data_IF_163854487201
#
_entry.id   IF_163854487201
#
_cell.length_a   1.000
_cell.length_b   1.000
_cell.length_c   1.000
_cell.angle_alpha   90.00
_cell.angle_beta   90.00
_cell.angle_gamma   90.00
#
_symmetry.space_group_name_H-M   'P 1'
#
loop_
_entity.id
_entity.type
_entity.pdbx_description
1 polymer ?
#
# COMPACT_ATOMS: atom_id res chain seq x y z
N UNK A 1 -17.92 3.30 -1.01
CA UNK A 1 -17.48 2.16 -1.28
C UNK A 1 -15.96 2.53 -1.91
N UNK A 2 -15.07 1.61 -0.98
CA UNK A 2 -13.43 1.79 -1.41
C UNK A 2 -12.80 1.53 -2.91
N UNK A 3 -12.47 1.96 -3.62
CA UNK A 3 -11.54 1.41 -4.67
C UNK A 3 -11.44 0.53 -4.78
N UNK A 4 -10.43 -0.79 -3.87
CA UNK A 4 -10.54 -1.94 -4.37
C UNK A 4 -11.26 -2.93 -3.82
N UNK A 5 -12.71 -2.46 -3.32
CA UNK A 5 -13.74 -3.25 -3.05
C UNK A 5 -14.30 -3.17 -4.38
N UNK A 6 -14.30 -1.95 -5.19
CA UNK A 6 -14.62 -1.69 -6.59
C UNK A 6 -14.68 -2.37 -7.80
N UNK A 7 -12.30 -2.60 -7.70
CA UNK A 7 -12.13 -3.09 -8.21
C UNK A 7 -12.59 -4.69 -8.36
N UNK A 8 -12.38 -5.03 -7.60
CA UNK A 8 -12.52 -6.62 -6.78
C UNK A 8 -14.36 -7.25 -7.65
N UNK A 9 -14.75 -6.61 -7.04
CA UNK A 9 -16.46 -6.57 -7.48
C UNK A 9 -16.44 -6.62 -9.24
N UNK A 10 -16.40 -5.50 -9.90
CA UNK A 10 -16.01 -5.31 -11.07
C UNK A 10 -15.26 -5.98 -12.02
N UNK A 11 -14.44 -5.91 -11.80
CA UNK A 11 -13.06 -6.35 -12.58
C UNK A 11 -12.70 -7.57 -12.47
N UNK A 12 -12.83 -8.46 -10.85
CA UNK A 12 -12.65 -9.45 -10.35
C UNK A 12 -14.29 -10.40 -10.67
N UNK A 13 -14.94 -10.22 -10.40
CA UNK A 13 -16.34 -10.81 -10.79
C UNK A 13 -16.59 -11.46 -9.49
N UNK A 14 -16.17 -11.21 -8.13
CA UNK A 14 -16.61 -11.32 -6.94
C UNK A 14 -17.31 -10.64 -6.53
N UNK A 15 -18.27 -11.86 -5.52
CA UNK A 15 -19.29 -11.58 -5.08
C UNK A 15 -19.03 -10.80 -3.46
N UNK A 16 -19.95 -9.58 -3.08
CA UNK A 16 -19.53 -8.88 -2.19
C UNK A 16 -19.27 -9.66 -1.20
N UNK A 17 -19.90 -10.87 -0.88
CA UNK A 17 -19.35 -11.35 0.48
C UNK A 17 -17.69 -12.15 0.02
N UNK A 18 -17.37 -12.34 -0.94
CA UNK A 18 -16.06 -12.44 -1.12
C UNK A 18 -14.94 -11.38 -1.44
N UNK A 19 -15.81 -10.38 -1.02
CA UNK A 19 -14.53 -8.84 -0.95
C UNK A 19 -14.32 -9.15 0.25
N UNK A 20 -15.39 -9.21 1.20
CA UNK A 20 -15.10 -9.11 2.76
C UNK A 20 -14.54 -9.85 3.02
N UNK A 21 -14.45 -11.40 2.51
CA UNK A 21 -13.97 -12.08 3.34
C UNK A 21 -12.09 -11.99 3.48
N UNK A 22 -11.88 -11.46 1.95
CA UNK A 22 -10.60 -11.41 1.51
C UNK A 22 -10.04 -9.95 2.55
N UNK A 23 -11.20 -8.85 2.82
CA UNK A 23 -10.74 -7.80 4.00
C UNK A 23 -10.63 -8.21 4.76
N UNK A 24 -11.51 -9.10 5.63
CA UNK A 24 -11.11 -9.60 6.86
C UNK A 24 -9.94 -10.63 7.38
N UNK A 25 -9.67 -11.40 6.18
CA UNK A 25 -8.16 -12.16 6.25
C UNK A 25 -7.28 -10.94 5.97
N UNK A 26 -7.31 -9.93 5.27
CA UNK A 26 -6.13 -8.82 5.14
C UNK A 26 -6.08 -8.37 6.60
N UNK A 27 -6.99 -7.93 7.01
CA UNK A 27 -6.86 -7.27 8.77
C UNK A 27 -6.01 -8.09 9.98
N UNK A 28 -6.57 -9.48 9.60
CA UNK A 28 -6.09 -10.66 10.50
C UNK A 28 -4.46 -10.51 10.18
N UNK A 29 -4.17 -11.34 9.20
CA UNK A 29 -3.11 -10.78 8.83
C UNK A 29 -1.94 -9.87 8.46
N UNK A 30 -2.58 -8.76 8.92
CA UNK A 30 -2.08 -7.15 9.03
C UNK A 30 -1.24 -7.41 10.45
N UNK A 31 -1.87 -7.57 11.46
CA UNK A 31 -1.52 -7.98 12.78
C UNK A 31 -0.16 -8.52 12.98
N UNK A 32 -0.23 -9.63 11.94
CA UNK A 32 1.12 -10.67 11.86
C UNK A 32 1.90 -9.83 11.28
N UNK A 33 1.53 -9.73 10.06
CA UNK A 33 2.85 -7.92 9.33
C UNK A 33 3.45 -7.09 10.06
N UNK A 34 2.26 -6.32 10.87
CA UNK A 34 2.99 -5.63 12.01
C UNK A 34 3.63 -5.79 13.27
N UNK A 35 3.69 -7.13 13.32
CA UNK A 35 4.26 -7.72 14.35
C UNK A 35 5.83 -8.39 14.22
N UNK A 36 5.88 -8.85 12.84
CA UNK A 36 7.15 -9.27 12.32
C UNK A 36 8.03 -7.99 11.75
N UNK A 37 7.30 -6.95 10.67
CA UNK A 37 7.93 -6.07 10.89
C UNK A 37 8.51 -5.03 11.90
N UNK A 38 7.58 -4.57 13.04
CA UNK A 38 8.04 -3.63 14.21
C UNK A 38 9.43 -4.06 14.68
N UNK A 39 9.16 -5.91 14.88
CA UNK A 39 10.57 -6.35 15.35
C UNK A 39 11.77 -6.45 14.60
N UNK A 40 11.49 -6.54 13.07
CA UNK A 40 12.63 -6.24 11.76
C UNK A 40 13.24 -4.50 12.22
N UNK A 41 12.46 -3.88 12.15
CA UNK A 41 12.84 -2.42 12.35
C UNK A 41 13.52 -2.11 13.54
N UNK A 42 13.81 -2.73 14.66
CA UNK A 42 14.70 -2.74 15.70
C UNK A 42 16.42 -3.54 15.12
N UNK A 43 16.01 -4.40 14.45
CA UNK A 43 16.99 -5.18 13.88
C UNK A 43 18.03 -4.99 12.38
N UNK A 44 16.94 -4.58 11.80
CA UNK A 44 17.49 -4.06 10.26
C UNK A 44 17.56 -2.75 10.03
N UNK A 45 16.80 -1.61 10.50
CA UNK A 45 16.76 -0.53 10.72
C UNK A 45 15.23 -0.21 9.71
N UNK A 46 14.72 1.16 9.99
CA UNK A 46 13.24 1.13 9.61
C UNK A 46 13.54 1.38 8.00
N UNK A 47 14.23 2.17 7.52
CA UNK A 47 14.90 2.21 6.16
C UNK A 47 14.39 1.35 5.11
N UNK A 48 15.12 0.40 5.51
CA UNK A 48 15.14 -0.85 4.41
C UNK A 48 13.59 -1.59 4.74
N UNK A 49 13.01 -1.18 5.77
CA UNK A 49 12.27 -2.36 6.05
C UNK A 49 10.97 -1.35 4.99
N UNK A 50 10.99 -0.16 4.73
CA UNK A 50 10.17 0.69 4.16
C UNK A 50 10.48 0.08 2.45
N UNK A 51 11.86 -0.01 2.30
CA UNK A 51 11.86 -0.53 0.93
C UNK A 51 11.63 -1.51 0.25
N UNK A 52 11.33 -2.47 1.33
CA UNK A 52 10.98 -3.98 1.50
C UNK A 52 9.75 -4.00 1.14
N UNK A 53 9.09 -2.88 1.88
CA UNK A 53 7.40 -2.61 2.28
C UNK A 53 6.75 -2.54 0.61
N UNK A 54 8.10 -1.64 0.23
CA UNK A 54 7.47 -0.80 -1.03
C UNK A 54 7.80 -1.73 -2.40
N UNK A 55 8.63 -2.35 -2.34
CA UNK A 55 8.49 -4.02 -3.15
C UNK A 55 7.65 -4.61 -3.12
N UNK A 56 7.52 -5.34 -2.24
CA UNK A 56 6.05 -5.99 -1.85
C UNK A 56 4.90 -5.34 -2.33
N UNK A 57 4.58 -3.87 -2.22
CA UNK A 57 3.51 -3.14 -2.74
C UNK A 57 3.25 -3.28 -4.19
N UNK A 58 4.53 -3.06 -4.79
CA UNK A 58 5.07 -3.71 -6.50
C UNK A 58 4.53 -4.68 -6.93
N UNK A 59 4.82 -5.91 -6.15
CA UNK A 59 4.69 -7.22 -6.49
C UNK A 59 3.15 -7.37 -6.46
N UNK A 60 2.64 -7.15 -5.38
CA UNK A 60 1.61 -7.15 -4.81
C UNK A 60 0.38 -6.56 -5.85
N UNK A 61 0.70 -5.28 -6.25
CA UNK A 61 -0.05 -4.64 -7.24
C UNK A 61 0.04 -4.99 -8.83
N UNK A 62 1.37 -6.03 -9.14
CA UNK A 62 1.60 -6.52 -10.35
C UNK A 62 0.71 -7.45 -10.21
N UNK A 63 0.95 -8.58 -9.37
CA UNK A 63 -0.48 -10.10 -9.49
C UNK A 63 -1.60 -9.30 -9.13
N UNK A 64 -1.75 -8.48 -8.94
CA UNK A 64 -3.13 -8.08 -8.80
C UNK A 64 -3.54 -7.98 -10.68
N UNK A 65 -3.03 -7.13 -11.20
CA UNK A 65 -3.20 -7.45 -12.50
C UNK A 65 -3.14 -8.26 -13.27
N UNK A 66 -2.47 -9.30 -12.95
CA UNK A 66 -2.07 -10.05 -13.52
C UNK A 66 -3.16 -11.22 -12.93
N UNK A 67 -3.60 -11.53 -12.00
CA UNK A 67 -4.94 -12.03 -11.47
C UNK A 67 -6.26 -11.68 -12.26
N UNK A 68 -6.36 -10.50 -12.17
CA UNK A 68 -7.08 -10.30 -13.38
C UNK A 68 -7.62 -10.63 -14.53
N UNK A 69 -6.47 -10.16 -15.47
CA UNK A 69 -6.31 -10.48 -16.91
C UNK A 69 -6.06 -12.28 -17.15
N UNK A 70 -5.92 -13.06 -16.02
CA UNK A 70 -5.95 -14.65 -16.56
C UNK A 70 -7.29 -14.80 -15.97
N UNK A 71 -8.22 -13.95 -14.81
CA UNK A 71 -9.39 -14.82 -14.12
C UNK A 71 -9.54 -15.49 -13.50
N UNK A 72 -8.03 -15.23 -12.51
CA UNK A 72 -7.51 -16.41 -11.69
C UNK A 72 -7.98 -16.05 -9.98
N UNK A 73 -9.08 -16.68 -9.36
CA UNK A 73 -9.25 -16.37 -7.85
C UNK A 73 -8.52 -16.45 -6.99
N UNK A 74 -7.79 -17.86 -7.07
CA UNK A 74 -7.01 -18.06 -6.06
C UNK A 74 -5.99 -16.99 -5.78
N UNK A 75 -5.14 -15.88 -7.12
CA UNK A 75 -4.25 -15.15 -7.41
C UNK A 75 -4.90 -13.78 -6.57
N UNK A 76 -6.07 -13.85 -6.48
CA UNK A 76 -6.64 -13.07 -5.68
C UNK A 76 -6.68 -12.60 -4.44
N UNK A 77 -6.73 -13.88 -3.93
CA UNK A 77 -6.22 -14.55 -2.14
C UNK A 77 -5.25 -14.13 -2.24
N UNK A 78 -3.86 -14.29 -2.66
CA UNK A 78 -2.48 -14.28 -2.75
C UNK A 78 -1.95 -12.85 -2.41
N UNK A 79 -3.02 -11.99 -3.40
CA UNK A 79 -2.56 -10.20 -3.07
C UNK A 79 -3.17 -10.01 -1.66
N UNK A 80 -4.54 -10.18 -1.91
CA UNK A 80 -5.11 -9.82 -0.43
C UNK A 80 -4.24 -10.67 0.50
N UNK A 81 -3.87 -11.53 1.24
CA UNK A 81 -2.89 -12.00 1.94
C UNK A 81 -1.87 -10.77 1.97
N UNK A 82 -1.26 -10.79 0.99
CA UNK A 82 0.80 -10.15 0.85
C UNK A 82 0.43 -8.28 1.04
N UNK A 83 -0.84 -8.26 0.33
CA UNK A 83 -1.33 -6.52 0.92
C UNK A 83 -1.79 -6.74 2.25
N UNK A 84 -2.94 -6.98 2.83
CA UNK A 84 -2.86 -7.46 4.49
C UNK A 84 -1.13 -7.50 5.13
N UNK A 85 -0.63 -7.97 4.83
CA UNK A 85 0.59 -8.42 5.75
C UNK A 85 1.65 -7.12 5.82
N UNK A 86 1.78 -6.34 4.11
CA UNK A 86 2.81 -5.54 3.83
C UNK A 86 1.67 -4.17 4.92
N UNK A 87 0.32 -4.12 4.60
CA UNK A 87 -0.15 -2.70 5.79
C UNK A 87 -0.07 -2.86 7.10
N UNK A 88 0.19 -3.94 7.70
CA UNK A 88 0.67 -3.77 8.86
C UNK A 88 2.00 -3.78 9.23
N UNK A 89 2.69 -3.60 8.40
CA UNK A 89 4.26 -4.14 8.25
C UNK A 89 4.45 -2.00 8.33
N UNK A 90 3.87 -1.65 7.16
CA UNK A 90 4.11 -0.63 6.50
C UNK A 90 3.89 0.69 7.82
N UNK A 91 2.61 0.29 8.19
CA UNK A 91 2.33 1.14 9.62
C UNK A 91 3.28 1.23 10.88
N UNK A 92 3.62 -0.04 11.20
CA UNK A 92 4.51 -0.16 12.51
C UNK A 92 5.83 0.55 11.98
N UNK A 93 6.15 0.58 11.12
CA UNK A 93 7.74 1.00 10.48
C UNK A 93 7.40 2.58 10.06
N UNK A 94 6.87 3.01 9.55
CA UNK A 94 6.48 4.12 9.35
C UNK A 94 6.71 5.15 10.50
N UNK A 95 5.97 4.94 11.48
CA UNK A 95 6.36 5.46 12.75
C UNK A 95 7.17 5.71 13.22
N UNK A 96 8.28 4.76 13.16
CA UNK A 96 9.26 4.31 13.49
C UNK A 96 10.54 5.16 12.98
N UNK A 97 10.26 5.15 11.47
CA UNK A 97 11.38 6.24 10.39
C UNK A 97 11.14 7.35 11.06
N UNK A 98 9.50 7.96 11.06
CA UNK A 98 9.53 9.55 11.39
C UNK A 98 10.41 9.66 12.88
N UNK A 99 10.11 9.20 13.73
CA UNK A 99 10.90 9.09 15.41
C UNK A 99 12.01 9.46 15.05
N UNK A 100 13.07 8.46 14.04
CA UNK A 100 14.11 8.66 14.36
C UNK A 100 14.51 9.78 12.98
N UNK A 101 13.83 9.98 12.47
CA UNK A 101 13.92 11.04 11.79
C UNK A 101 13.77 12.55 11.74
N UNK A 102 12.96 12.60 12.98
CA UNK A 102 12.76 13.88 13.69
C UNK A 102 13.43 14.41 15.09
N UNK A 103 13.64 15.84 15.07
CA UNK A 103 14.87 16.18 16.29
C UNK A 103 13.48 16.38 17.63
N UNK A 104 14.43 15.97 18.51
CA UNK A 104 13.44 15.39 19.90
C UNK A 104 12.87 16.76 20.15
N UNK A 105 13.37 17.56 19.93
CA UNK A 105 12.63 19.26 20.60
C UNK A 105 11.92 19.34 19.40
N UNK A 106 11.41 19.34 18.29
CA UNK A 106 10.09 19.42 16.89
C UNK A 106 9.60 18.54 16.64
N UNK A 107 9.44 17.10 17.78
CA UNK A 107 8.99 15.96 17.51
C UNK A 107 7.36 16.48 16.83
N UNK A 108 6.69 17.45 17.74
CA UNK A 108 5.23 17.52 17.62
C UNK A 108 4.87 18.10 15.81
N UNK A 109 6.01 19.27 15.56
CA UNK A 109 5.57 19.99 14.49
C UNK A 109 6.11 18.87 13.42
N UNK A 110 7.05 17.66 13.12
CA UNK A 110 6.95 17.14 12.20
C UNK A 110 6.04 15.82 12.13
N UNK A 111 5.55 15.52 13.25
CA UNK A 111 4.42 14.57 13.15
C UNK A 111 3.09 15.41 12.54
N UNK A 112 2.95 17.19 12.88
CA UNK A 112 1.98 17.47 12.33
C UNK A 112 2.09 17.44 10.62
N UNK A 113 3.72 18.13 10.65
CA UNK A 113 3.74 18.15 8.97
C UNK A 113 3.53 16.47 8.35
N UNK A 114 3.93 15.78 8.78
CA UNK A 114 3.66 14.09 8.23
C UNK A 114 1.96 13.89 8.35
N UNK A 115 1.69 13.66 9.02
CA UNK A 115 -0.35 13.95 9.48
C UNK A 115 -0.66 14.52 7.92
N UNK A 116 -0.17 16.09 8.23
CA UNK A 116 -0.86 16.91 6.82
C UNK A 116 -0.38 15.95 5.66
N UNK A 117 0.33 16.12 5.55
CA UNK A 117 1.22 15.17 3.97
C UNK A 117 0.24 14.36 3.72
N UNK A 118 0.58 13.24 4.74
CA UNK A 118 -0.74 11.60 4.96
C UNK A 118 -2.14 11.73 4.43
N UNK A 119 -2.85 13.22 5.02
CA UNK A 119 -3.76 13.24 4.40
C UNK A 119 -4.35 14.01 3.14
N UNK A 120 -3.38 14.59 3.17
CA UNK A 120 -3.26 15.21 1.16
C UNK A 120 -2.97 14.04 0.20
N UNK A 121 -1.97 12.56 0.86
CA UNK A 121 -1.88 11.72 0.05
C UNK A 121 -3.05 10.82 -0.22
N UNK A 122 -4.06 10.88 0.80
CA UNK A 122 -5.34 10.16 1.01
C UNK A 122 -6.18 10.38 0.20
N UNK A 123 -6.07 12.15 -0.54
CA UNK A 123 -7.16 12.73 -1.08
C UNK A 123 -7.07 12.64 -2.65
N UNK A 124 -5.42 12.57 -2.69
CA UNK A 124 -4.96 12.71 -4.08
C UNK A 124 -4.99 11.30 -4.90
N UNK A 125 -4.59 9.93 -4.44
CA UNK A 125 -5.03 8.72 -4.75
C UNK A 125 -6.56 8.44 -5.41
N UNK A 126 -7.10 8.91 -4.95
CA UNK A 126 -9.04 8.71 -4.94
C UNK A 126 -9.23 9.62 -6.07
N UNK A 127 -8.37 10.92 -6.27
CA UNK A 127 -8.87 11.38 -7.38
C UNK A 127 -8.06 11.14 -8.44
N UNK A 128 -6.86 11.14 -8.20
CA UNK A 128 -6.07 10.40 -9.49
C UNK A 128 -6.74 8.84 -10.25
N UNK A 129 -7.33 8.54 -9.27
CA UNK A 129 -8.11 7.06 -10.01
C UNK A 129 -9.18 7.50 -10.57
N UNK A 130 -10.27 8.35 -10.04
CA UNK A 130 -11.68 8.54 -10.40
C UNK A 130 -10.96 9.18 -12.17
N UNK A 131 -9.85 10.47 -12.21
CA UNK A 131 -9.82 10.92 -13.14
C UNK A 131 -9.01 9.75 -14.16
N UNK A 132 -8.58 8.94 -13.90
CA UNK A 132 -8.06 8.07 -14.92
C UNK A 132 -8.88 6.87 -15.36
N UNK A 133 -9.67 6.59 -14.54
CA UNK A 133 -10.78 5.76 -14.88
C UNK A 133 -12.32 6.17 -15.26
N UNK A 134 -12.55 7.21 -14.50
CA UNK A 134 -13.86 8.11 -14.86
C UNK A 134 -14.04 9.28 -16.38
N UNK A 135 -12.39 10.08 -15.93
CA UNK A 135 -11.93 11.08 -16.34
C UNK A 135 -11.62 10.69 -18.17
N UNK A 136 -10.97 10.24 -18.12
CA UNK A 136 -9.55 9.60 -19.39
C UNK A 136 -10.64 8.55 -20.13
N UNK A 137 -11.00 7.54 -19.13
CA UNK A 137 -11.95 5.96 -19.46
C UNK A 137 -10.73 5.38 -20.35
N UNK A 138 -9.60 5.05 -19.50
CA UNK A 138 -8.28 4.49 -19.76
C UNK A 138 -8.21 2.83 -19.25
N UNK A 139 -9.66 2.54 -18.22
CA UNK A 139 -9.33 1.24 -17.78
C UNK A 139 -8.95 1.14 -16.54
N UNK A 140 -9.31 0.31 -15.54
CA UNK A 140 -8.68 0.19 -14.22
C UNK A 140 -7.03 -0.24 -14.26
N UNK A 141 -7.08 -1.13 -14.90
CA UNK A 141 -5.78 -1.86 -15.21
C UNK A 141 -4.43 -0.38 -15.55
N UNK A 142 -4.91 0.55 -15.82
CA UNK A 142 -3.72 2.03 -16.40
C UNK A 142 -4.24 2.38 -15.19
N UNK A 143 -5.16 2.44 -14.71
CA UNK A 143 -4.68 3.07 -13.14
C UNK A 143 -4.13 2.73 -12.04
N UNK A 144 -4.41 1.35 -12.27
CA UNK A 144 -3.59 0.42 -10.91
C UNK A 144 -1.71 0.61 -11.35
N UNK A 145 -1.63 0.52 -12.73
CA UNK A 145 0.16 1.16 -13.29
C UNK A 145 0.41 2.01 -13.13
N UNK A 146 -0.43 3.41 -12.90
CA UNK A 146 -0.13 4.72 -12.31
C UNK A 146 -0.06 4.83 -11.05
N UNK A 147 -0.20 3.45 -9.99
CA UNK A 147 0.05 3.54 -8.19
C UNK A 147 1.06 2.69 -8.23
N UNK A 148 1.42 1.73 -9.10
CA UNK A 148 3.00 1.33 -9.66
C UNK A 148 4.16 2.44 -9.62
N UNK A 149 3.79 2.79 -10.83
CA UNK A 149 4.65 3.75 -11.34
C UNK A 149 5.18 4.85 -10.16
N UNK A 150 4.15 5.42 -9.65
CA UNK A 150 4.08 6.25 -8.64
C UNK A 150 4.88 5.55 -7.13
N UNK A 151 4.69 4.50 -6.71
CA UNK A 151 5.80 3.07 -5.66
C UNK A 151 7.05 3.34 -6.40
N UNK A 152 7.23 3.00 -7.53
CA UNK A 152 8.91 2.97 -8.38
C UNK A 152 9.42 4.57 -8.04
N UNK A 153 8.85 5.17 -8.34
CA UNK A 153 9.25 6.77 -8.34
C UNK A 153 9.60 7.05 -6.54
N UNK A 154 8.92 6.42 -5.57
CA UNK A 154 8.95 6.56 -4.66
C UNK A 154 10.18 5.93 -3.65
N UNK A 155 10.43 4.38 -4.54
CA UNK A 155 11.44 3.59 -4.08
C UNK A 155 12.89 4.38 -4.64
N UNK A 156 12.75 5.01 -5.84
CA UNK A 156 14.08 5.61 -6.43
C UNK A 156 14.17 6.59 -5.30
N UNK A 157 13.16 7.67 -5.07
CA UNK A 157 13.76 8.36 -4.37
C UNK A 157 14.12 8.41 -3.21
N UNK A 158 13.56 7.23 -2.15
CA UNK A 158 13.71 6.67 -0.89
C UNK A 158 15.40 6.06 -1.04
N UNK A 159 15.75 5.38 -2.07
CA UNK A 159 16.45 4.67 -2.29
C UNK A 159 17.89 5.65 -2.25
N UNK A 160 17.82 6.78 -2.83
CA UNK A 160 18.57 7.96 -3.29
C UNK A 160 19.16 8.48 -1.72
N UNK A 161 18.12 8.91 -1.01
CA UNK A 161 18.55 9.31 0.09
C UNK A 161 19.20 8.83 1.31
N UNK A 162 20.77 9.00 0.81
CA UNK A 162 21.44 8.38 1.98
C UNK A 162 21.51 9.40 3.38
N UNK A 163 21.05 8.21 4.29
CA UNK A 163 20.64 8.80 6.02
C UNK A 163 21.71 8.01 6.30
#
# INVERSE_FOLDING_TARGET
MCIRDRYLVEEAGLTPADSQNILALAIVISIIGGYIFGKAADKYGPRRLILISISCWIISLSLAIVATEFNQMWLIYVTGVLGGFNIGGIFAVDRVFMTRLSPQKHLGEFYGLYSTIGRFATILGPLLWGFIVDGLNLGRNVAMGSLILLLIISFYILSLIHI
#
